data_IF_519980943637
#
_entry.id   IF_519980943637
#
_cell.length_a   1.000
_cell.length_b   1.000
_cell.length_c   1.000
_cell.angle_alpha   90.00
_cell.angle_beta   90.00
_cell.angle_gamma   90.00
#
_symmetry.space_group_name_H-M   'P 1'
#
loop_
_entity.id
_entity.type
_entity.pdbx_description
1 polymer ?
#
# COMPACT_ATOMS: atom_id res chain seq x y z
N UNK A 1 -17.52 29.44 -5.53
CA UNK A 1 -17.13 29.06 -6.82
C UNK A 1 -16.33 28.05 -6.49
N UNK A 2 -16.54 27.02 -5.34
CA UNK A 2 -16.16 25.61 -5.07
C UNK A 2 -17.28 24.34 -5.76
N UNK A 3 -18.37 24.52 -6.62
CA UNK A 3 -19.31 23.65 -7.14
C UNK A 3 -18.84 23.09 -8.79
N UNK A 4 -18.57 24.57 -9.60
CA UNK A 4 -18.38 24.03 -10.72
C UNK A 4 -16.90 23.00 -10.69
N UNK A 5 -15.78 23.30 -10.08
CA UNK A 5 -14.82 22.79 -10.59
C UNK A 5 -15.04 20.69 -10.73
N UNK A 6 -15.59 20.61 -9.72
CA UNK A 6 -15.68 19.15 -8.81
C UNK A 6 -16.73 18.51 -9.77
N UNK A 7 -18.15 18.94 -10.68
CA UNK A 7 -19.08 18.30 -11.62
C UNK A 7 -17.99 17.95 -12.97
N UNK A 8 -17.46 18.82 -12.94
CA UNK A 8 -15.47 18.59 -14.55
C UNK A 8 -15.30 16.70 -13.70
N UNK A 9 -14.66 17.06 -12.58
CA UNK A 9 -13.68 15.54 -11.96
C UNK A 9 -15.55 14.33 -11.77
N UNK A 10 -16.73 14.60 -11.45
CA UNK A 10 -17.75 13.65 -11.71
C UNK A 10 -17.86 13.19 -13.17
N UNK A 11 -18.12 14.29 -14.03
CA UNK A 11 -17.94 14.14 -15.54
C UNK A 11 -16.69 12.49 -16.32
N UNK A 12 -15.75 13.15 -15.69
CA UNK A 12 -14.66 12.02 -15.45
C UNK A 12 -14.79 10.88 -15.31
N UNK A 13 -15.31 10.53 -14.51
CA UNK A 13 -15.46 8.97 -13.23
C UNK A 13 -16.27 8.01 -14.65
N UNK A 14 -17.61 9.06 -14.75
CA UNK A 14 -18.55 8.13 -15.58
C UNK A 14 -17.82 8.20 -17.23
N UNK A 15 -16.97 9.02 -17.57
CA UNK A 15 -16.19 8.84 -19.03
C UNK A 15 -15.18 7.71 -18.70
N UNK A 16 -14.60 7.66 -17.88
CA UNK A 16 -13.35 6.43 -17.89
C UNK A 16 -14.02 5.21 -17.20
N UNK A 17 -15.49 5.21 -16.56
CA UNK A 17 -15.68 3.72 -16.55
C UNK A 17 -16.18 3.39 -17.64
N UNK A 18 -16.99 4.29 -18.85
CA UNK A 18 -17.87 4.09 -19.93
C UNK A 18 -16.55 3.52 -20.62
N UNK A 19 -15.11 4.19 -20.82
CA UNK A 19 -14.11 3.61 -21.59
C UNK A 19 -12.80 2.19 -20.83
N UNK A 20 -13.79 1.77 -19.71
CA UNK A 20 -12.87 0.56 -19.29
C UNK A 20 -13.89 -0.61 -19.73
N UNK A 21 -14.79 -0.28 -18.81
CA UNK A 21 -15.99 -1.24 -19.54
C UNK A 21 -15.87 -2.07 -20.97
N UNK A 22 -15.89 -1.06 -21.99
CA UNK A 22 -16.05 -1.35 -23.23
C UNK A 22 -14.40 -1.90 -24.17
N UNK A 23 -13.23 -1.47 -23.03
CA UNK A 23 -12.18 -2.23 -23.67
C UNK A 23 -12.05 -3.27 -22.80
N UNK A 24 -12.64 -4.33 -21.97
CA UNK A 24 -12.67 -5.53 -21.35
C UNK A 24 -13.12 -6.83 -22.20
N UNK A 25 -14.68 -5.63 -22.60
CA UNK A 25 -16.17 -6.75 -23.93
C UNK A 25 -15.29 -6.32 -25.26
N UNK A 26 -14.35 -5.82 -25.46
CA UNK A 26 -14.15 -6.09 -26.64
C UNK A 26 -12.64 -7.43 -27.10
N UNK A 27 -11.94 -7.00 -25.99
CA UNK A 27 -11.05 -8.21 -25.72
C UNK A 27 -10.80 -9.43 -25.86
N UNK A 28 -11.94 -10.64 -25.40
CA UNK A 28 -12.51 -11.22 -24.98
C UNK A 28 -13.15 -11.93 -26.32
N UNK A 29 -13.47 -11.27 -27.17
CA UNK A 29 -14.93 -12.04 -28.51
C UNK A 29 -13.31 -12.28 -29.76
N UNK A 30 -11.89 -11.16 -29.60
CA UNK A 30 -11.26 -11.57 -30.54
C UNK A 30 -10.43 -12.84 -30.60
N UNK A 31 -10.58 -13.56 -29.47
CA UNK A 31 -9.81 -15.17 -29.29
C UNK A 31 -10.49 -16.08 -30.01
N UNK A 32 -11.87 -16.29 -29.72
CA UNK A 32 -12.85 -17.49 -30.20
C UNK A 32 -13.29 -17.96 -31.20
N UNK A 33 -12.37 -17.38 -32.69
CA UNK A 33 -13.00 -17.73 -34.07
C UNK A 33 -11.49 -17.89 -34.85
N UNK A 34 -10.95 -18.87 -34.72
CA UNK A 34 -10.22 -19.42 -35.97
C UNK A 34 -10.51 -21.10 -36.05
N UNK A 35 -10.85 -21.86 -35.47
CA UNK A 35 -10.76 -23.14 -36.00
C UNK A 35 -11.86 -24.15 -36.40
N UNK A 36 -11.69 -23.79 -37.50
CA UNK A 36 -12.43 -25.11 -37.99
C UNK A 36 -12.72 -24.41 -39.66
N UNK A 37 -11.93 -24.85 -40.82
CA UNK A 37 -12.21 -26.27 -41.33
C UNK A 37 -11.08 -25.95 -42.40
N UNK A 38 -10.01 -27.37 -42.61
CA UNK A 38 -10.43 -27.79 -44.32
C UNK A 38 -10.02 -28.89 -43.99
N UNK A 39 -11.04 -30.05 -44.79
CA UNK A 39 -10.02 -31.40 -45.13
C UNK A 39 -9.28 -31.72 -46.67
N UNK A 40 -8.31 -32.85 -46.61
CA UNK A 40 -8.38 -33.78 -47.03
C UNK A 40 -6.64 -34.11 -47.69
N UNK A 41 -6.66 -35.40 -46.90
CA UNK A 41 -5.84 -36.78 -47.58
C UNK A 41 -5.05 -36.48 -48.95
N UNK A 42 -3.83 -37.03 -48.54
CA UNK A 42 -2.73 -38.67 -49.04
C UNK A 42 -1.94 -38.38 -49.26
N UNK A 43 -1.23 -40.03 -48.77
CA UNK A 43 -0.17 -40.23 -49.51
C UNK A 43 1.18 -39.73 -49.88
N UNK A 44 2.82 -39.81 -49.32
CA UNK A 44 3.68 -41.14 -50.10
C UNK A 44 4.54 -40.85 -48.99
N UNK A 45 5.34 -42.20 -48.53
CA UNK A 45 6.33 -42.56 -48.28
C UNK A 45 7.68 -42.06 -47.18
N UNK A 46 8.12 -42.57 -46.08
CA UNK A 46 9.48 -42.50 -45.72
C UNK A 46 10.91 -43.05 -46.89
N UNK A 47 11.54 -42.46 -46.13
CA UNK A 47 13.07 -42.76 -46.07
C UNK A 47 13.76 -42.10 -45.11
N UNK A 48 14.60 -43.15 -44.49
CA UNK A 48 15.55 -42.95 -43.32
C UNK A 48 16.97 -41.81 -42.97
N UNK A 49 17.01 -41.23 -41.95
CA UNK A 49 17.94 -40.80 -41.76
C UNK A 49 18.59 -40.39 -39.94
N UNK A 50 18.49 -41.28 -39.17
CA UNK A 50 18.61 -40.85 -37.61
C UNK A 50 19.78 -40.44 -37.41
N UNK A 51 19.32 -38.70 -36.56
CA UNK A 51 20.23 -38.22 -35.38
C UNK A 51 20.31 -39.02 -34.50
N UNK A 52 21.47 -39.94 -34.30
CA UNK A 52 21.63 -40.29 -33.21
C UNK A 52 21.61 -39.50 -31.91
N UNK A 53 20.02 -39.65 -31.19
CA UNK A 53 20.28 -38.53 -29.62
C UNK A 53 21.01 -39.05 -28.50
N UNK A 54 21.45 -40.54 -28.59
CA UNK A 54 22.75 -40.47 -27.77
C UNK A 54 23.85 -39.68 -27.56
N UNK A 55 24.44 -39.34 -28.55
CA UNK A 55 25.39 -38.81 -29.12
C UNK A 55 25.06 -36.88 -28.36
N UNK A 56 23.96 -36.45 -28.29
CA UNK A 56 23.51 -35.10 -28.42
C UNK A 56 23.26 -35.15 -26.80
N UNK A 57 22.89 -36.20 -26.15
CA UNK A 57 22.85 -36.72 -24.24
C UNK A 57 24.18 -36.53 -23.96
N UNK A 58 25.36 -37.32 -24.66
CA UNK A 58 26.63 -37.44 -24.55
C UNK A 58 27.15 -35.86 -24.22
N UNK A 59 26.79 -34.95 -25.71
CA UNK A 59 27.55 -33.67 -25.27
C UNK A 59 26.46 -32.77 -24.62
N UNK A 60 25.67 -32.81 -24.17
CA UNK A 60 24.83 -32.46 -23.02
C UNK A 60 25.43 -32.24 -21.63
N UNK A 61 25.87 -33.28 -21.51
CA UNK A 61 26.39 -34.07 -19.92
C UNK A 61 27.66 -33.23 -19.77
N UNK A 62 28.28 -32.89 -20.46
CA UNK A 62 29.63 -32.16 -20.58
C UNK A 62 29.91 -31.02 -19.82
N UNK A 63 28.64 -29.98 -20.25
CA UNK A 63 28.50 -28.73 -20.03
C UNK A 63 28.14 -28.41 -18.42
N UNK A 64 27.54 -29.17 -18.00
CA UNK A 64 26.66 -29.07 -16.69
C UNK A 64 27.77 -29.27 -15.28
N UNK A 65 28.51 -28.57 -15.24
CA UNK A 65 29.46 -28.35 -13.93
C UNK A 65 30.13 -27.53 -13.40
N UNK A 66 28.91 -26.48 -13.72
CA UNK A 66 28.74 -25.39 -12.75
C UNK A 66 27.46 -25.43 -12.40
N UNK A 67 27.18 -25.94 -11.63
CA UNK A 67 25.94 -26.69 -10.48
C UNK A 67 25.78 -25.93 -9.54
N UNK A 68 24.83 -25.19 -9.78
CA UNK A 68 24.46 -24.15 -8.40
C UNK A 68 24.88 -24.34 -7.38
N UNK A 69 25.40 -23.84 -6.90
CA UNK A 69 26.28 -24.18 -5.39
C UNK A 69 25.16 -24.46 -4.08
N UNK A 70 25.16 -25.85 -3.67
CA UNK A 70 23.95 -26.74 -2.65
C UNK A 70 24.71 -25.44 -1.18
N UNK A 71 23.46 -24.74 -1.58
CA UNK A 71 23.53 -24.09 0.35
C UNK A 71 23.83 -25.01 1.56
N UNK A 72 23.69 -26.25 1.48
CA UNK A 72 24.04 -26.82 2.45
C UNK A 72 26.06 -26.96 2.75
N UNK A 73 26.09 -26.35 1.76
CA UNK A 73 27.97 -26.70 1.65
C UNK A 73 28.44 -25.44 1.94
N UNK A 74 27.91 -24.40 2.35
CA UNK A 74 28.21 -22.80 2.75
C UNK A 74 28.22 -22.70 4.43
N UNK A 75 28.84 -22.16 4.96
CA UNK A 75 28.70 -21.71 6.34
C UNK A 75 27.23 -21.42 6.76
N UNK A 76 26.68 -21.86 7.92
CA UNK A 76 25.10 -21.66 7.95
C UNK A 76 24.90 -20.16 7.72
N UNK A 77 25.15 -19.22 8.00
CA UNK A 77 25.09 -17.99 8.02
C UNK A 77 24.88 -17.21 6.93
N UNK A 78 26.14 -17.63 5.61
CA UNK A 78 25.68 -17.30 4.29
C UNK A 78 24.36 -17.84 4.07
N UNK A 79 24.16 -19.27 4.12
CA UNK A 79 22.64 -19.94 3.65
C UNK A 79 21.32 -19.30 4.14
N UNK A 80 21.33 -18.98 5.18
CA UNK A 80 20.00 -17.97 5.79
C UNK A 80 20.20 -16.47 5.47
N UNK A 81 21.70 -16.16 5.11
CA UNK A 81 21.42 -14.90 4.26
C UNK A 81 21.11 -14.84 3.03
N UNK A 82 21.26 -15.80 2.32
CA UNK A 82 20.68 -15.82 1.05
C UNK A 82 19.23 -16.24 0.95
N UNK A 83 18.81 -17.31 2.40
CA UNK A 83 17.72 -17.45 1.77
C UNK A 83 16.53 -16.86 2.62
N UNK A 84 17.03 -15.14 3.42
CA UNK A 84 16.19 -14.28 4.10
C UNK A 84 16.03 -13.38 3.27
N UNK A 85 16.54 -13.20 1.69
CA UNK A 85 15.68 -12.33 1.01
C UNK A 85 14.62 -13.10 -0.39
N UNK A 86 14.58 -14.24 -0.09
CA UNK A 86 13.19 -14.91 -0.69
C UNK A 86 11.97 -14.29 -0.01
N UNK A 87 10.85 -14.55 -0.88
CA UNK A 87 9.42 -14.20 -0.31
C UNK A 87 8.88 -15.45 -0.23
N UNK A 88 8.30 -15.83 0.99
CA UNK A 88 7.52 -16.99 1.59
C UNK A 88 6.87 -17.83 0.10
N UNK A 89 6.74 -17.66 -0.79
CA UNK A 89 6.53 -18.75 -2.28
C UNK A 89 8.19 -19.06 -2.59
N UNK A 90 8.32 -18.08 -2.81
CA UNK A 90 10.53 -19.28 -2.97
C UNK A 90 11.18 -19.70 -1.61
N UNK A 91 10.62 -19.70 -0.81
CA UNK A 91 11.31 -19.83 0.63
C UNK A 91 10.37 -21.07 0.67
N UNK A 92 9.14 -21.58 0.40
CA UNK A 92 7.89 -22.58 0.75
C UNK A 92 8.71 -23.62 -0.91
N UNK A 93 9.56 -23.25 -1.99
CA UNK A 93 9.79 -23.71 -2.79
C UNK A 93 11.16 -24.06 -2.57
N UNK A 94 12.10 -23.60 -1.79
CA UNK A 94 13.52 -23.81 -1.55
C UNK A 94 13.74 -24.79 -0.41
N UNK A 95 12.04 -24.77 0.32
CA UNK A 95 12.23 -26.08 1.66
C UNK A 95 11.58 -27.57 0.78
N UNK A 96 11.73 -28.01 -0.22
CA UNK A 96 11.52 -28.89 -1.15
C UNK A 96 12.90 -29.53 -1.61
N UNK A 97 13.90 -28.52 -1.14
CA UNK A 97 15.25 -29.38 -1.24
C UNK A 97 16.45 -29.16 -0.18
N UNK A 98 16.28 -27.92 0.51
CA UNK A 98 16.97 -27.20 1.75
C UNK A 98 15.77 -27.57 3.06
N UNK A 99 14.68 -28.77 3.26
CA UNK A 99 14.44 -28.85 4.68
C UNK A 99 14.57 -28.02 5.64
N UNK A 100 15.97 -28.37 6.07
CA UNK A 100 16.47 -27.68 7.83
C UNK A 100 16.50 -26.51 7.25
N UNK A 101 17.14 -26.31 6.06
CA UNK A 101 17.10 -23.99 6.41
C UNK A 101 15.89 -23.71 5.67
N UNK A 102 15.29 -23.75 4.94
CA UNK A 102 14.52 -23.29 4.84
C UNK A 102 13.07 -22.89 5.56
N UNK A 103 13.06 -24.21 6.81
CA UNK A 103 12.05 -24.01 7.58
C UNK A 103 12.59 -23.88 8.91
N UNK A 104 13.59 -22.71 8.88
CA UNK A 104 14.28 -22.38 10.16
C UNK A 104 13.05 -21.31 10.72
N UNK A 105 12.94 -20.94 12.02
CA UNK A 105 12.08 -20.42 12.55
C UNK A 105 12.33 -18.79 12.63
N UNK A 106 13.84 -18.56 12.87
CA UNK A 106 14.25 -17.43 12.59
C UNK A 106 13.98 -16.35 11.07
N UNK A 107 13.99 -17.48 10.22
CA UNK A 107 14.07 -16.96 9.17
C UNK A 107 12.23 -16.67 9.25
N UNK A 108 11.54 -17.70 9.00
CA UNK A 108 10.05 -17.71 9.11
C UNK A 108 9.29 -16.38 10.06
N UNK A 109 9.97 -15.86 10.75
CA UNK A 109 10.28 -15.05 11.89
C UNK A 109 10.34 -13.52 11.32
N UNK A 110 11.82 -13.94 10.42
CA UNK A 110 12.07 -12.06 10.05
C UNK A 110 11.16 -12.24 9.08
N UNK A 111 10.67 -12.91 7.79
CA UNK A 111 9.94 -12.95 7.25
C UNK A 111 8.36 -12.21 7.58
N UNK A 112 8.10 -12.77 8.87
CA UNK A 112 6.58 -12.38 9.34
C UNK A 112 6.56 -11.39 10.02
N UNK A 113 7.71 -10.25 10.63
CA UNK A 113 7.71 -9.11 11.20
C UNK A 113 8.08 -7.91 10.31
N UNK A 114 9.23 -8.55 8.86
CA UNK A 114 9.02 -7.52 7.70
C UNK A 114 7.60 -7.11 6.68
N UNK A 115 6.39 -7.98 6.87
CA UNK A 115 5.37 -7.91 6.13
C UNK A 115 4.58 -7.22 7.03
N UNK A 116 4.57 -7.40 8.22
CA UNK A 116 3.41 -7.03 9.30
C UNK A 116 3.75 -5.93 10.19
N UNK A 117 5.34 -6.02 10.02
CA UNK A 117 5.53 -5.37 11.38
C UNK A 117 4.79 -5.80 12.56
N UNK A 118 3.89 -5.26 13.40
CA UNK A 118 3.25 -5.52 14.36
C UNK A 118 2.19 -6.87 14.25
N UNK A 119 2.43 -7.59 15.18
CA UNK A 119 1.28 -8.48 15.73
C UNK A 119 1.44 -8.51 17.33
N UNK A 120 0.23 -8.92 18.33
CA UNK A 120 -0.09 -9.09 19.99
C UNK A 120 0.88 -10.59 19.89
N UNK A 121 0.70 -11.28 19.09
CA UNK A 121 1.27 -12.83 19.21
C UNK A 121 2.91 -12.90 19.21
N UNK A 122 3.22 -11.67 18.87
CA UNK A 122 5.17 -11.40 18.98
C UNK A 122 5.01 -11.25 20.18
N UNK A 123 4.42 -10.75 21.00
CA UNK A 123 5.13 -10.49 22.39
C UNK A 123 4.60 -11.11 23.53
N UNK A 124 3.69 -12.18 23.24
CA UNK A 124 3.25 -13.48 23.86
C UNK A 124 4.36 -14.37 24.11
N UNK A 125 4.06 -15.32 24.95
CA UNK A 125 4.77 -16.92 24.97
C UNK A 125 3.65 -17.72 24.04
N UNK A 126 4.88 -18.01 22.92
CA UNK A 126 4.11 -18.86 21.85
C UNK A 126 3.31 -20.48 22.63
N UNK A 127 2.33 -20.41 21.79
CA UNK A 127 1.73 -22.05 22.26
C UNK A 127 2.10 -22.90 21.82
N UNK A 128 1.91 -24.26 22.54
CA UNK A 128 2.48 -25.36 21.81
C UNK A 128 2.53 -25.93 20.57
N UNK A 129 3.01 -26.05 19.97
CA UNK A 129 3.42 -26.51 18.78
C UNK A 129 3.44 -25.20 17.53
N UNK A 130 3.52 -23.66 18.30
CA UNK A 130 3.80 -22.66 17.37
C UNK A 130 4.73 -22.66 16.46
N UNK A 131 4.74 -22.63 15.41
CA UNK A 131 6.01 -21.96 14.10
C UNK A 131 5.51 -21.13 13.64
N UNK A 132 6.24 -20.20 13.32
CA UNK A 132 6.40 -18.75 12.33
C UNK A 132 5.88 -18.74 11.22
N UNK A 133 6.44 -20.18 10.31
CA UNK A 133 6.02 -20.58 9.21
C UNK A 133 4.39 -20.65 9.24
N UNK A 134 3.83 -21.36 10.55
CA UNK A 134 2.42 -21.80 10.38
C UNK A 134 1.54 -20.26 10.09
N UNK A 135 1.84 -19.39 11.57
CA UNK A 135 1.75 -17.86 11.28
C UNK A 135 1.76 -17.18 10.85
N UNK A 136 2.77 -16.65 9.57
CA UNK A 136 3.15 -16.54 8.47
C UNK A 136 1.27 -17.03 7.43
N UNK A 137 1.27 -17.95 7.19
CA UNK A 137 0.62 -19.10 6.76
C UNK A 137 -1.28 -17.95 7.28
N UNK A 138 -1.81 -17.94 8.21
CA UNK A 138 -2.53 -17.66 9.34
C UNK A 138 -2.79 -16.04 9.19
N UNK A 139 -1.76 -15.54 9.12
CA UNK A 139 -1.46 -13.97 8.60
C UNK A 139 -1.63 -13.50 7.21
N UNK A 140 -1.02 -14.10 6.21
CA UNK A 140 -1.48 -13.98 4.79
C UNK A 140 -3.23 -14.43 4.94
N UNK A 141 -3.46 -15.34 5.37
CA UNK A 141 -5.16 -15.56 4.99
C UNK A 141 -6.05 -14.86 5.79
N UNK A 142 -5.40 -14.39 6.65
CA UNK A 142 -6.76 -13.49 7.60
C UNK A 142 -6.19 -11.79 6.99
N UNK A 143 -5.22 -11.57 5.88
CA UNK A 143 -4.84 -10.37 5.58
C UNK A 143 -5.76 -10.60 4.21
N UNK A 144 -6.31 -11.60 3.32
CA UNK A 144 -7.16 -11.89 2.17
C UNK A 144 -8.08 -11.65 3.27
N UNK A 145 -8.64 -12.32 4.28
CA UNK A 145 -9.72 -12.20 4.46
C UNK A 145 -10.34 -10.57 4.75
N UNK A 146 -9.37 -10.22 5.45
CA UNK A 146 -9.72 -8.49 5.31
C UNK A 146 -9.76 -7.58 4.05
N UNK A 147 -8.72 -8.07 3.06
CA UNK A 147 -8.89 -7.50 2.13
C UNK A 147 -10.59 -7.90 1.16
N UNK A 148 -11.34 -8.85 1.46
CA UNK A 148 -12.50 -9.33 1.30
C UNK A 148 -13.66 -8.61 2.01
N UNK A 149 -13.32 -8.80 2.87
CA UNK A 149 -14.61 -8.07 4.41
C UNK A 149 -13.19 -7.74 5.76
N UNK A 150 -13.42 -6.39 5.84
CA UNK A 150 -12.34 -5.92 6.95
C UNK A 150 -12.90 -6.71 8.72
N UNK A 151 -14.14 -6.50 8.77
CA UNK A 151 -14.64 -6.93 9.98
C UNK A 151 -14.57 -8.54 10.00
N UNK A 152 -14.65 -9.57 9.21
CA UNK A 152 -14.08 -11.06 9.13
C UNK A 152 -12.75 -10.98 9.26
N UNK A 153 -11.99 -10.52 8.56
CA UNK A 153 -10.51 -10.55 8.72
C UNK A 153 -10.04 -10.48 10.22
N UNK A 154 -10.42 -8.97 10.63
CA UNK A 154 -10.19 -8.58 11.90
C UNK A 154 -10.44 -9.38 13.34
N UNK A 155 -11.77 -10.38 12.98
CA UNK A 155 -12.60 -10.94 13.70
C UNK A 155 -11.30 -12.50 13.58
N UNK A 156 -11.22 -12.56 12.57
CA UNK A 156 -10.26 -13.86 11.77
C UNK A 156 -8.81 -13.65 12.81
N UNK A 157 -8.41 -12.61 12.63
CA UNK A 157 -6.98 -12.60 13.47
C UNK A 157 -6.93 -12.56 15.00
N UNK A 158 -7.97 -12.19 15.78
CA UNK A 158 -8.73 -12.49 17.14
C UNK A 158 -8.55 -13.81 17.47
N UNK A 159 -9.52 -14.31 16.64
CA UNK A 159 -9.82 -15.97 17.42
C UNK A 159 -8.90 -16.79 16.68
N UNK A 160 -7.43 -16.47 16.12
CA UNK A 160 -6.71 -16.96 16.21
C UNK A 160 -4.98 -16.50 16.90
N UNK A 161 -5.63 -15.48 17.78
CA UNK A 161 -5.20 -15.09 18.88
C UNK A 161 -3.87 -14.65 18.28
N UNK A 162 -3.82 -13.98 17.11
CA UNK A 162 -2.65 -12.97 16.31
C UNK A 162 -2.83 -11.52 16.84
N UNK A 163 -3.72 -11.32 16.86
CA UNK A 163 -4.16 -9.82 17.80
C UNK A 163 -5.09 -9.93 18.56
N UNK A 164 -5.59 -8.80 19.67
CA UNK A 164 -5.92 -8.61 20.78
C UNK A 164 -6.78 -7.70 20.53
N UNK A 165 -7.83 -7.85 21.01
CA UNK A 165 -9.09 -7.26 20.98
C UNK A 165 -9.04 -5.61 22.17
N UNK A 166 -8.05 -4.96 20.75
CA UNK A 166 -7.48 -4.14 21.21
C UNK A 166 -7.39 -2.65 20.92
N UNK A 167 -8.48 -1.54 20.88
CA UNK A 167 -7.60 -0.40 19.46
C UNK A 167 -6.40 -0.01 19.28
N UNK A 168 -5.84 -0.12 20.31
CA UNK A 168 -4.13 0.30 20.30
C UNK A 168 -3.16 -0.59 19.29
N UNK A 169 -3.46 -1.99 19.83
CA UNK A 169 -3.08 -3.35 19.09
C UNK A 169 -3.83 -3.25 17.57
N UNK A 170 -4.76 -2.96 17.57
CA UNK A 170 -5.50 -3.18 15.73
C UNK A 170 -4.99 -2.09 15.06
N UNK A 171 -4.38 -1.10 15.86
CA UNK A 171 -3.94 0.39 15.10
C UNK A 171 -2.25 0.28 15.08
N UNK A 172 -1.87 -0.62 16.07
CA UNK A 172 -0.14 -0.60 15.70
C UNK A 172 -0.18 -1.64 14.36
N UNK A 173 -1.07 -2.85 14.19
CA UNK A 173 -0.92 -3.40 13.23
C UNK A 173 -1.23 -2.81 11.96
N UNK A 174 -2.31 -2.24 11.83
CA UNK A 174 -2.85 -1.43 10.44
C UNK A 174 -1.56 -0.58 10.27
N UNK A 175 -0.86 -0.12 11.22
CA UNK A 175 0.26 1.16 10.66
C UNK A 175 1.19 0.59 10.56
N UNK A 176 1.74 -1.09 10.93
CA UNK A 176 3.02 -1.46 10.53
C UNK A 176 3.30 -2.77 9.04
N UNK A 177 1.41 -3.18 9.01
CA UNK A 177 1.43 -4.03 8.21
C UNK A 177 1.00 -2.77 6.53
N UNK A 178 1.52 -3.85 5.38
CA UNK A 178 1.87 -3.38 3.93
C UNK A 178 0.76 -4.36 2.63
N UNK A 179 0.29 -5.36 3.88
CA UNK A 179 -0.79 -6.43 3.16
C UNK A 179 -2.50 -5.74 2.56
N UNK A 180 -2.57 -5.30 3.70
CA UNK A 180 -3.92 -4.77 3.72
C UNK A 180 -4.39 -3.72 2.91
N UNK A 181 -5.65 -4.07 1.63
CA UNK A 181 -6.39 -3.24 0.78
C UNK A 181 -6.93 -2.20 1.45
N UNK A 182 -6.30 -0.41 1.09
CA UNK A 182 -6.64 0.63 1.45
C UNK A 182 -7.64 1.02 1.60
N UNK A 183 -8.63 0.73 0.28
CA UNK A 183 -10.20 1.29 -0.05
C UNK A 183 -10.91 0.12 1.53
N UNK A 184 -10.51 -0.74 1.95
CA UNK A 184 -10.83 -1.77 2.86
C UNK A 184 -10.77 -1.07 4.55
N UNK A 185 -9.68 -0.81 4.54
CA UNK A 185 -9.09 -0.36 5.42
C UNK A 185 -9.89 0.65 5.87
N UNK A 186 -10.08 1.41 4.47
CA UNK A 186 -10.69 2.87 4.98
C UNK A 186 -12.37 2.55 5.88
N UNK A 187 -13.35 1.84 4.99
CA UNK A 187 -14.62 1.41 5.66
C UNK A 187 -14.32 1.37 7.12
N UNK A 188 -13.56 -0.31 7.27
CA UNK A 188 -13.08 -0.68 8.85
C UNK A 188 -12.49 1.19 9.39
N UNK A 189 -12.00 2.18 9.62
CA UNK A 189 -11.71 3.08 10.11
C UNK A 189 -12.57 4.22 10.07
N UNK A 190 -13.88 4.12 8.98
CA UNK A 190 -15.07 5.03 9.07
C UNK A 190 -16.13 4.43 10.44
N UNK A 191 -15.97 3.37 10.14
CA UNK A 191 -16.71 2.15 11.70
C UNK A 191 -16.02 2.19 12.62
N UNK A 192 -15.03 1.72 12.70
CA UNK A 192 -14.38 1.85 14.06
C UNK A 192 -13.82 3.06 14.23
N UNK A 193 -14.30 4.34 14.47
CA UNK A 193 -13.53 5.67 15.39
C UNK A 193 -12.49 5.27 16.55
N UNK A 194 -12.36 4.86 17.32
CA UNK A 194 -11.61 4.31 18.36
C UNK A 194 -9.90 3.79 17.31
N UNK A 195 -10.31 2.94 16.41
CA UNK A 195 -8.91 2.18 16.16
C UNK A 195 -8.34 3.50 15.32
N UNK A 196 -9.32 4.25 14.85
CA UNK A 196 -8.83 5.33 13.78
C UNK A 196 -7.97 6.11 14.96
N UNK A 197 -8.11 6.50 16.00
CA UNK A 197 -7.95 7.45 16.93
C UNK A 197 -6.53 7.26 17.78
N UNK A 198 -6.37 5.99 17.80
CA UNK A 198 -4.88 5.46 18.18
C UNK A 198 -4.31 4.93 16.61
N UNK A 199 -4.86 4.91 15.66
CA UNK A 199 -3.95 4.87 14.53
C UNK A 199 -3.11 6.30 14.23
N UNK A 200 -4.09 7.60 14.53
CA UNK A 200 -3.15 8.90 14.01
C UNK A 200 -2.32 9.22 15.56
N UNK A 201 -2.50 9.00 16.54
CA UNK A 201 -1.48 8.98 17.92
C UNK A 201 0.18 8.29 17.17
N UNK A 202 -0.21 7.10 16.75
CA UNK A 202 1.34 6.27 16.14
C UNK A 202 2.01 7.63 15.44
N UNK A 203 1.05 8.45 13.94
CA UNK A 203 2.14 9.23 13.41
C UNK A 203 2.95 10.50 13.75
N UNK A 204 4.21 10.52 13.79
CA UNK A 204 5.07 11.53 14.31
C UNK A 204 5.38 12.44 13.50
N UNK A 205 4.52 13.60 13.88
CA UNK A 205 5.12 14.78 12.29
C UNK A 205 6.08 16.18 13.51
N UNK A 206 6.60 15.35 14.62
CA UNK A 206 7.70 16.55 14.76
C UNK A 206 9.45 17.03 13.98
N UNK A 207 9.01 18.62 13.91
CA UNK A 207 9.69 19.07 13.02
C UNK A 207 9.86 19.15 11.73
N UNK A 208 8.30 18.63 11.28
CA UNK A 208 7.98 18.17 9.46
C UNK A 208 7.34 19.74 9.47
N UNK A 209 7.50 20.62 8.51
CA UNK A 209 6.43 21.09 7.60
C UNK A 209 5.28 20.51 7.18
N UNK A 210 4.14 21.40 7.32
CA UNK A 210 2.75 21.44 7.73
C UNK A 210 2.14 20.59 5.88
N UNK A 211 2.28 21.11 4.93
CA UNK A 211 2.58 20.15 3.93
C UNK A 211 3.26 18.75 3.82
N UNK A 212 4.33 18.52 4.09
CA UNK A 212 4.97 17.23 3.90
C UNK A 212 4.21 16.50 4.92
N UNK A 213 3.77 16.85 6.16
CA UNK A 213 2.60 15.81 7.77
C UNK A 213 1.47 15.55 6.50
N UNK A 214 1.10 16.49 6.16
CA UNK A 214 0.16 15.86 5.58
C UNK A 214 -0.06 14.97 4.22
N UNK A 215 0.98 15.38 3.54
CA UNK A 215 1.16 14.53 2.48
C UNK A 215 1.13 12.60 3.15
N UNK A 216 2.16 12.60 4.12
CA UNK A 216 2.58 11.29 5.06
C UNK A 216 1.59 10.84 5.48
N UNK A 217 1.28 11.43 6.16
CA UNK A 217 -0.21 11.15 6.96
C UNK A 217 -1.75 10.36 5.77
N UNK A 218 -1.88 10.98 4.44
CA UNK A 218 -2.65 10.60 3.46
C UNK A 218 -2.10 9.73 3.00
N UNK A 219 -0.43 9.15 2.88
CA UNK A 219 0.41 8.62 2.32
C UNK A 219 -0.14 6.84 2.87
N UNK A 220 -0.41 7.01 4.07
CA UNK A 220 -0.64 5.90 5.70
C UNK A 220 -2.24 5.69 4.97
N UNK A 221 -2.84 6.37 5.09
CA UNK A 221 -4.83 6.37 5.65
C UNK A 221 -5.35 6.46 4.72
N UNK A 222 -4.39 7.05 3.43
CA UNK A 222 -5.62 7.08 2.10
C UNK A 222 -6.40 7.91 1.93
N UNK A 223 -6.53 9.39 1.01
CA UNK A 223 -7.31 10.52 1.25
C UNK A 223 -8.59 9.44 0.54
N UNK A 224 -9.73 9.98 0.85
CA UNK A 224 -11.34 9.44 0.24
C UNK A 224 -11.11 10.24 -1.02
N UNK A 225 -11.67 9.51 -1.86
CA UNK A 225 -11.72 9.63 -3.26
C UNK A 225 -13.07 10.94 -3.30
N UNK A 226 -14.11 10.90 -2.91
CA UNK A 226 -15.21 11.94 -2.36
C UNK A 226 -14.91 12.86 -1.41
N UNK A 227 -15.42 14.09 -1.28
CA UNK A 227 -15.41 15.29 -0.19
C UNK A 227 -16.60 14.37 0.74
N UNK A 228 -16.50 14.12 1.69
CA UNK A 228 -17.78 13.92 2.42
C UNK A 228 -17.17 13.94 3.95
N UNK A 229 -18.01 13.27 5.02
CA UNK A 229 -17.77 13.68 6.57
C UNK A 229 -16.38 13.03 7.48
N UNK A 230 -16.06 11.90 6.28
CA UNK A 230 -14.84 11.00 6.49
C UNK A 230 -13.41 11.82 6.44
N UNK A 231 -13.69 12.70 5.23
CA UNK A 231 -12.02 13.84 4.96
C UNK A 231 -12.13 14.78 6.36
N UNK A 232 -13.37 15.01 6.77
CA UNK A 232 -13.31 15.89 7.68
C UNK A 232 -12.92 15.91 8.86
N UNK A 233 -13.38 14.23 9.27
CA UNK A 233 -12.99 14.24 10.46
C UNK A 233 -11.23 13.46 10.17
N UNK A 234 -10.92 12.93 9.27
CA UNK A 234 -9.11 12.95 9.06
C UNK A 234 -8.39 13.79 9.24
N UNK A 235 -9.10 15.12 8.76
CA UNK A 235 -8.54 16.46 8.48
C UNK A 235 -8.53 16.96 10.32
N UNK A 236 -9.09 16.71 10.13
CA UNK A 236 -9.65 17.28 12.28
C UNK A 236 -8.56 16.41 12.98
N UNK A 237 -8.85 15.16 12.95
CA UNK A 237 -7.78 14.62 13.79
C UNK A 237 -6.39 14.45 13.36
N UNK A 238 -6.38 14.51 12.29
CA UNK A 238 -4.75 15.03 12.04
C UNK A 238 -4.34 16.82 12.36
N UNK A 239 -5.15 17.55 12.01
CA UNK A 239 -4.95 19.06 12.81
C UNK A 239 -4.85 19.01 14.35
N UNK A 240 -5.05 18.08 14.82
CA UNK A 240 -4.67 18.17 16.37
C UNK A 240 -3.01 17.62 16.81
N UNK A 241 -3.25 16.21 16.19
CA UNK A 241 -1.74 15.22 16.09
C UNK A 241 -0.70 16.26 15.67
N UNK A 242 -1.16 17.20 14.49
CA UNK A 242 0.19 18.01 14.27
C UNK A 242 0.42 18.82 14.95
N UNK A 243 -0.77 19.86 15.75
CA UNK A 243 -0.65 20.25 17.22
C UNK A 243 -0.24 20.45 18.04
N UNK A 244 -0.41 18.65 18.52
CA UNK A 244 -0.14 18.30 19.73
C UNK A 244 2.00 16.97 19.72
N UNK A 245 2.19 17.46 18.38
CA UNK A 245 3.37 16.80 18.26
C UNK A 245 4.33 18.41 18.28
N UNK A 246 3.29 19.72 17.88
CA UNK A 246 4.83 20.79 17.50
C UNK A 246 4.32 21.69 18.51
N UNK A 247 4.02 21.68 19.79
CA UNK A 247 3.54 22.71 20.50
C UNK A 247 4.13 24.18 20.68
N UNK A 248 5.70 24.28 20.69
CA UNK A 248 5.92 25.08 20.43
C UNK A 248 5.78 26.34 19.30
N UNK A 249 5.75 25.04 18.04
CA UNK A 249 5.42 25.91 16.74
C UNK A 249 4.33 26.74 16.74
N UNK A 250 3.42 25.77 17.18
CA UNK A 250 1.92 26.30 17.37
C UNK A 250 2.17 27.58 18.73
N UNK A 251 2.72 27.79 19.46
CA UNK A 251 2.90 29.19 20.20
C UNK A 251 4.27 29.81 19.49
N UNK A 252 4.47 29.50 18.60
CA UNK A 252 5.10 30.98 18.05
C UNK A 252 4.46 31.47 16.75
N UNK A 253 3.95 30.70 16.30
CA UNK A 253 3.17 30.73 15.18
C UNK A 253 1.45 31.47 15.38
N UNK A 254 1.27 30.92 17.05
CA UNK A 254 -0.31 31.69 17.39
C UNK A 254 -1.12 30.58 16.56
N UNK A 255 -1.10 29.52 16.17
CA UNK A 255 -1.97 28.65 15.57
C UNK A 255 -2.47 27.92 16.58
N UNK A 256 -4.29 27.92 16.46
CA UNK A 256 -4.67 26.91 16.83
C UNK A 256 -5.14 25.71 15.96
N UNK A 257 -5.39 24.70 16.68
CA UNK A 257 -6.02 23.17 15.92
C UNK A 257 -6.83 23.93 14.52
N UNK A 258 -8.05 24.35 14.76
CA UNK A 258 -9.01 24.97 13.88
C UNK A 258 -8.26 25.66 13.26
N UNK A 259 -7.29 26.56 12.90
CA UNK A 259 -6.51 27.39 12.11
C UNK A 259 -6.08 26.04 11.44
N UNK A 260 -4.92 25.54 11.75
CA UNK A 260 -4.44 24.32 11.15
C UNK A 260 -5.27 23.35 9.99
N UNK A 261 -6.51 23.15 10.96
CA UNK A 261 -8.15 22.20 9.95
C UNK A 261 -8.00 23.28 8.29
N UNK A 262 -8.30 24.29 8.69
CA UNK A 262 -8.06 25.52 7.92
C UNK A 262 -7.35 25.38 6.57
N UNK A 263 -5.88 25.51 7.00
CA UNK A 263 -4.64 25.20 6.65
C UNK A 263 -4.37 24.20 5.72
N UNK A 264 -5.14 22.71 5.99
CA UNK A 264 -5.05 21.64 5.46
C UNK A 264 -6.12 21.60 4.42
N UNK A 265 -7.14 22.12 4.73
CA UNK A 265 -8.72 22.03 3.22
C UNK A 265 -7.78 23.51 2.67
N UNK A 266 -7.02 24.13 2.88
CA UNK A 266 -6.96 25.17 1.57
C UNK A 266 -5.83 24.46 0.97
N UNK A 267 -4.78 23.62 1.50
CA UNK A 267 -3.81 22.96 1.09
C UNK A 267 -4.62 22.12 -0.56
N UNK A 268 -5.37 21.47 0.55
CA UNK A 268 -5.80 20.24 -0.10
C UNK A 268 -6.54 20.59 -1.80
N UNK A 269 -7.47 22.10 -1.45
CA UNK A 269 -8.28 22.56 -2.79
C UNK A 269 -7.02 23.15 -3.50
N UNK A 270 -5.76 23.65 -3.15
CA UNK A 270 -4.73 24.59 -3.54
C UNK A 270 -4.13 22.91 -4.82
N UNK A 271 -3.74 21.89 -3.96
CA UNK A 271 -3.11 21.03 -4.94
C UNK A 271 -4.18 20.44 -6.15
N UNK A 272 -5.75 20.17 -5.96
CA UNK A 272 -6.21 19.97 -6.48
C UNK A 272 -6.37 21.03 -7.91
N UNK A 273 -6.33 22.25 -7.37
CA UNK A 273 -6.48 23.65 -8.29
C UNK A 273 -5.36 23.02 -9.11
N UNK A 274 -3.95 23.17 -8.90
CA UNK A 274 -2.44 22.77 -9.54
C UNK A 274 -2.57 21.68 -10.61
N UNK A 275 -3.46 20.90 -10.24
CA UNK A 275 -2.68 19.19 -10.80
C UNK A 275 -4.16 19.24 -12.04
N UNK A 276 -5.27 19.51 -11.43
CA UNK A 276 -6.28 19.16 -12.13
C UNK A 276 -6.36 20.10 -13.51
N UNK A 277 -6.04 19.29 -15.38
CA UNK A 277 -6.43 19.81 -16.02
C UNK A 277 -6.87 20.74 -16.71
N UNK A 278 -8.47 20.26 -15.99
CA UNK A 278 -9.74 21.03 -16.38
C UNK A 278 -9.74 22.63 -15.87
N UNK A 279 -8.68 23.32 -14.69
CA UNK A 279 -8.61 24.81 -14.48
C UNK A 279 -7.77 24.69 -15.15
N UNK A 280 -7.88 25.96 -16.14
CA UNK A 280 -7.35 26.93 -17.30
C UNK A 280 -6.17 28.12 -16.38
N UNK A 281 -7.31 27.97 -15.56
CA UNK A 281 -6.63 29.72 -14.97
C UNK A 281 -6.25 29.26 -13.43
N UNK A 282 -4.97 28.56 -12.98
CA UNK A 282 -4.69 27.95 -11.79
C UNK A 282 -4.11 29.33 -10.70
N UNK A 283 -4.87 29.34 -9.35
CA UNK A 283 -4.66 29.92 -8.45
C UNK A 283 -3.02 30.29 -7.95
N UNK A 284 -3.22 31.87 -8.40
CA UNK A 284 -1.91 32.39 -8.00
C UNK A 284 -1.70 32.42 -6.80
N UNK A 285 0.21 32.30 -6.44
CA UNK A 285 0.40 32.87 -5.09
C UNK A 285 -0.26 33.71 -3.88
N UNK A 286 -0.58 34.68 -4.76
CA UNK A 286 -0.89 36.17 -4.56
C UNK A 286 -2.08 35.57 -3.78
N UNK A 287 -2.90 35.32 -4.81
CA UNK A 287 -4.37 34.51 -4.35
C UNK A 287 -4.19 33.62 -3.54
N UNK A 288 -3.75 33.06 -3.34
CA UNK A 288 -4.07 31.69 -2.20
C UNK A 288 -3.44 32.48 -0.77
N UNK A 289 -2.72 33.15 -0.69
CA UNK A 289 -2.28 34.24 0.55
C UNK A 289 -3.57 34.72 1.02
N UNK A 290 -4.13 35.45 0.03
CA UNK A 290 -5.29 36.52 0.01
C UNK A 290 -6.62 35.60 0.37
N UNK A 291 -6.83 34.30 -0.04
CA UNK A 291 -8.17 33.47 0.59
C UNK A 291 -7.95 32.85 1.60
N UNK A 292 -6.26 32.17 2.25
CA UNK A 292 -5.96 31.41 3.06
C UNK A 292 -6.16 33.12 4.11
N UNK A 293 -5.71 33.97 4.31
CA UNK A 293 -5.71 34.85 5.52
C UNK A 293 -7.14 35.37 5.24
N UNK A 294 -8.40 35.13 4.51
CA UNK A 294 -9.26 35.60 5.30
C UNK A 294 -9.78 34.55 5.65
N UNK A 295 -9.47 32.80 5.61
CA UNK A 295 -10.53 31.80 6.73
C UNK A 295 -9.71 31.96 7.65
N UNK A 296 -8.01 31.97 7.59
CA UNK A 296 -7.58 31.53 9.10
C UNK A 296 -7.13 33.30 9.44
N UNK A 297 -7.17 33.77 11.04
CA UNK A 297 -6.81 34.88 11.33
C UNK A 297 -5.26 34.74 11.59
N UNK A 298 -4.49 36.15 12.32
CA UNK A 298 -3.17 35.85 12.47
C UNK A 298 -2.12 34.73 11.75
N UNK A 299 -2.46 34.66 10.94
CA UNK A 299 -0.87 33.84 9.82
C UNK A 299 -0.23 34.85 9.08
N UNK A 300 1.00 34.95 9.05
CA UNK A 300 1.99 35.29 8.71
C UNK A 300 1.79 35.38 7.29
N UNK A 301 1.92 36.46 6.53
CA UNK A 301 2.09 36.06 4.89
C UNK A 301 3.28 35.36 3.91
N UNK A 302 4.28 35.52 4.73
CA UNK A 302 6.06 34.39 4.14
C UNK A 302 4.98 32.69 4.56
N UNK A 303 4.61 32.79 5.84
CA UNK A 303 4.20 31.19 6.09
C UNK A 303 3.50 30.67 5.28
N UNK A 304 2.62 31.84 5.15
CA UNK A 304 1.52 30.92 3.58
C UNK A 304 1.72 30.54 2.34
N UNK A 305 2.86 32.06 2.41
CA UNK A 305 3.43 32.21 0.98
C UNK A 305 4.15 30.27 0.53
N UNK A 306 4.79 29.93 1.90
CA UNK A 306 6.30 28.67 1.85
C UNK A 306 5.11 27.68 1.74
N UNK A 307 3.77 27.62 2.01
CA UNK A 307 2.96 26.58 1.79
C UNK A 307 2.47 26.62 0.37
N UNK A 308 2.38 27.28 0.09
CA UNK A 308 2.00 27.38 -1.36
C UNK A 308 3.08 27.23 -2.28
N UNK A 309 4.50 27.28 -2.38
CA UNK A 309 5.58 27.20 -3.21
C UNK A 309 5.93 25.21 -2.61
N UNK A 310 5.48 25.05 -1.44
CA UNK A 310 5.92 23.90 -1.13
C UNK A 310 4.60 22.72 -2.48
N UNK A 311 3.33 23.19 -2.02
CA UNK A 311 2.58 22.82 -3.06
C UNK A 311 2.61 22.92 -4.50
N UNK A 312 3.14 24.17 -4.79
CA UNK A 312 3.53 23.78 -6.22
C UNK A 312 5.07 22.97 -6.64
N UNK A 313 5.73 23.41 -5.84
CA UNK A 313 7.40 21.99 -5.99
C UNK A 313 6.89 20.99 -6.00
N UNK A 314 6.32 20.27 -5.15
CA UNK A 314 6.53 19.04 -4.74
C UNK A 314 5.32 18.54 -5.43
N UNK A 315 4.39 18.87 -5.25
CA UNK A 315 2.81 18.57 -6.03
C UNK A 315 2.03 18.13 -5.11
N UNK A 316 0.98 17.05 -5.49
CA UNK A 316 -0.18 16.68 -5.26
C UNK A 316 0.07 16.38 -3.54
N UNK A 317 -1.14 17.06 -2.44
CA UNK A 317 -1.75 16.65 -1.02
C UNK A 317 -1.73 15.35 -0.56
N UNK A 318 -2.84 14.82 -1.34
CA UNK A 318 -3.93 13.87 -1.11
C UNK A 318 -4.08 12.86 -2.39
N UNK A 319 -2.92 12.38 -3.02
CA UNK A 319 -3.28 11.83 -4.30
C UNK A 319 -3.90 10.48 -3.79
#
# INVERSE_FOLDING_TARGET
MGQGLWRVARNQQLQQEGYSEQGYLSREQGRRMAASSISNTSHRKQVQGGIDIYHLLKTRKSKEQEGFINLEMLPPELSFTILSYLNATDLCLASCVWQDLANDELLWQGLCKSTWGHCSIYNKNPPLGFSFRKLYMQLDEGSLTFNANPDEGVNYFMSKGILDDSPKEIAKFIFCTRTLNWKKLRIYLDERRDVLDDLVTLHNFRNQFLPNALREFFRHIHAPEERGEYLETLITKFSHRFCACNPDLMRELGLSPDAVYVLCYSLILLSIDLTSPHVKNKMSKREFIRNTRRAAQNISEDFVGHLYDNIYLIGHVAA
#
